data_IF_342877851824
#
_entry.id   IF_342877851824
#
_cell.length_a   1.000
_cell.length_b   1.000
_cell.length_c   1.000
_cell.angle_alpha   90.00
_cell.angle_beta   90.00
_cell.angle_gamma   90.00
#
_symmetry.space_group_name_H-M   'P 1'
#
loop_
_entity.id
_entity.type
_entity.pdbx_description
1 polymer ?
#
# COMPACT_ATOMS: atom_id res chain seq x y z
N UNK A 1 2.84 -23.88 12.47
CA UNK A 1 1.87 -22.89 12.19
C UNK A 1 2.98 -22.64 11.47
N UNK A 2 4.09 -21.59 11.54
CA UNK A 2 5.12 -20.61 11.01
C UNK A 2 5.39 -21.36 9.24
N UNK A 3 5.89 -22.91 10.11
CA UNK A 3 6.22 -23.58 8.23
C UNK A 3 5.61 -23.71 7.40
N UNK A 4 3.98 -23.78 7.60
CA UNK A 4 2.96 -23.18 6.26
C UNK A 4 3.01 -22.50 5.64
N UNK A 5 3.31 -21.07 6.33
CA UNK A 5 3.39 -19.54 6.04
C UNK A 5 4.73 -19.44 4.56
N UNK A 6 5.63 -19.73 5.37
CA UNK A 6 6.99 -20.08 4.88
C UNK A 6 6.93 -20.21 3.18
N UNK A 7 5.82 -21.38 2.84
CA UNK A 7 5.55 -21.40 1.59
C UNK A 7 4.91 -20.95 0.76
N UNK A 8 4.06 -19.95 1.26
CA UNK A 8 3.53 -18.64 0.49
C UNK A 8 4.07 -17.94 0.24
N UNK A 9 3.74 -16.32 -0.59
CA UNK A 9 4.10 -15.01 -0.67
C UNK A 9 3.25 -14.37 -0.25
N UNK A 10 3.20 -13.80 0.99
CA UNK A 10 2.45 -12.66 0.93
C UNK A 10 2.45 -11.35 0.61
N UNK A 11 1.30 -10.75 -0.27
CA UNK A 11 1.49 -9.64 -0.61
C UNK A 11 0.72 -8.56 0.26
N UNK A 12 1.15 -7.71 0.76
CA UNK A 12 0.28 -7.10 1.16
C UNK A 12 0.92 -5.61 1.06
N UNK A 13 -0.93 -4.62 0.62
CA UNK A 13 -1.00 -3.72 0.38
C UNK A 13 -0.35 -2.40 1.73
N UNK A 14 0.10 -1.28 1.36
CA UNK A 14 0.79 -0.12 2.20
C UNK A 14 -0.41 0.65 2.66
N UNK A 15 -0.96 1.37 2.24
CA UNK A 15 -1.71 2.21 2.40
C UNK A 15 -2.90 1.86 3.14
N UNK A 16 -3.52 2.24 4.30
CA UNK A 16 -4.82 1.66 5.07
C UNK A 16 -5.02 0.13 5.60
N UNK A 17 -3.55 -0.72 5.08
CA UNK A 17 -3.31 -1.81 5.67
C UNK A 17 -2.30 -2.15 6.47
N UNK A 18 -0.94 -1.78 6.11
CA UNK A 18 0.09 -1.81 6.81
C UNK A 18 -0.13 -0.43 7.94
N UNK A 19 -0.15 0.71 7.53
CA UNK A 19 -0.35 1.85 8.32
C UNK A 19 -1.91 2.24 8.08
N UNK A 20 -2.09 3.08 8.80
CA UNK A 20 -3.76 2.79 8.94
C UNK A 20 -4.14 4.37 8.17
N UNK A 21 -3.12 5.12 7.86
CA UNK A 21 -4.25 6.53 6.62
C UNK A 21 -3.52 6.45 4.93
N UNK A 22 -3.58 6.79 4.53
CA UNK A 22 -3.31 6.96 2.90
C UNK A 22 -2.36 8.01 2.89
N UNK A 23 -1.04 7.64 2.41
CA UNK A 23 -0.03 8.16 2.39
C UNK A 23 -0.19 9.99 1.42
N UNK A 24 -0.66 9.73 0.28
CA UNK A 24 -0.75 10.69 -0.63
C UNK A 24 -1.87 11.80 0.48
N UNK A 25 -2.75 11.40 1.13
CA UNK A 25 -3.92 12.66 2.30
C UNK A 25 -2.97 13.15 2.86
N UNK A 26 -2.23 12.32 3.66
CA UNK A 26 -1.18 12.32 4.87
C UNK A 26 -0.24 13.83 4.28
N UNK A 27 0.53 13.44 2.88
CA UNK A 27 1.61 14.40 2.20
C UNK A 27 0.63 15.93 1.93
N UNK A 28 -0.56 15.95 1.72
CA UNK A 28 -1.56 16.97 1.39
C UNK A 28 -1.54 17.96 2.59
N UNK A 29 -2.17 17.14 3.37
CA UNK A 29 -2.03 17.92 4.96
C UNK A 29 -0.83 18.41 5.55
N UNK A 30 0.62 17.96 5.32
CA UNK A 30 1.71 17.95 5.50
C UNK A 30 2.15 19.71 4.46
N UNK A 31 2.01 19.25 3.15
CA UNK A 31 2.35 20.52 2.25
C UNK A 31 1.45 21.56 2.14
N UNK A 32 0.29 21.35 2.34
CA UNK A 32 -0.90 22.56 1.93
C UNK A 32 -1.08 22.67 3.33
N UNK A 33 -0.29 23.15 4.34
CA UNK A 33 -1.08 24.01 5.99
C UNK A 33 -0.64 24.86 5.70
N UNK A 34 0.38 25.86 4.84
CA UNK A 34 0.58 27.27 4.59
C UNK A 34 -0.44 27.46 3.51
N UNK A 35 -0.89 26.79 2.93
CA UNK A 35 -1.69 27.50 1.53
C UNK A 35 -3.45 27.74 1.56
N UNK A 36 -3.48 29.25 1.17
CA UNK A 36 -4.66 29.46 1.68
C UNK A 36 -6.08 28.71 1.25
N UNK A 37 -5.74 27.99 0.55
CA UNK A 37 -6.91 27.03 -0.10
C UNK A 37 -6.31 25.58 0.58
N UNK A 38 -5.88 25.06 1.38
CA UNK A 38 -5.69 23.91 1.77
C UNK A 38 -6.46 23.07 1.89
N UNK A 39 -8.10 23.31 3.09
CA UNK A 39 -8.99 22.61 2.87
C UNK A 39 -9.66 22.22 1.89
N UNK A 40 -9.84 23.17 0.41
CA UNK A 40 -10.30 22.27 -0.42
C UNK A 40 -9.64 21.52 -0.89
N UNK A 41 -8.30 21.88 -1.46
CA UNK A 41 -7.15 20.91 -2.26
C UNK A 41 -7.28 19.84 -1.23
N UNK A 42 -7.27 19.35 0.07
CA UNK A 42 -7.23 17.79 1.02
C UNK A 42 -8.21 17.16 0.48
N UNK A 43 -9.26 18.40 0.34
CA UNK A 43 -10.48 17.39 0.12
C UNK A 43 -10.68 17.09 -1.14
N UNK A 44 -10.58 17.60 -2.37
CA UNK A 44 -10.03 17.36 -3.42
C UNK A 44 -8.70 15.93 -3.71
N UNK A 45 -7.77 16.32 -3.01
CA UNK A 45 -7.00 14.69 -3.07
C UNK A 45 -7.96 13.61 -2.47
N UNK A 46 -8.31 13.69 -1.48
CA UNK A 46 -9.36 12.23 -0.59
C UNK A 46 -10.52 12.10 -1.61
N UNK A 47 -10.87 13.30 -1.87
CA UNK A 47 -12.08 12.62 -3.24
C UNK A 47 -11.64 11.64 -4.34
N UNK A 48 -10.56 12.38 -5.11
CA UNK A 48 -9.75 11.38 -6.06
C UNK A 48 -9.27 10.26 -5.51
N UNK A 49 -9.06 10.08 -4.27
CA UNK A 49 -8.08 8.27 -3.53
C UNK A 49 -9.69 7.49 -3.72
N UNK A 50 -10.70 7.84 -3.04
CA UNK A 50 -11.29 7.23 -2.66
C UNK A 50 -12.35 6.77 -4.01
N UNK A 51 -12.20 7.58 -5.25
CA UNK A 51 -13.04 6.71 -6.05
C UNK A 51 -12.10 6.60 -7.10
N UNK A 52 -10.51 6.20 -6.55
CA UNK A 52 -9.38 5.41 -7.14
C UNK A 52 -10.07 3.99 -6.45
N UNK A 53 -9.89 4.05 -5.20
CA UNK A 53 -10.11 2.66 -4.36
C UNK A 53 -11.52 2.41 -4.85
N UNK A 54 -12.71 3.12 -5.28
CA UNK A 54 -13.71 2.14 -5.50
C UNK A 54 -13.94 1.59 -6.60
N UNK A 55 -12.99 2.13 -7.45
CA UNK A 55 -12.55 1.63 -9.07
C UNK A 55 -13.48 2.54 -10.23
N UNK A 56 -14.04 3.58 -9.48
CA UNK A 56 -14.73 4.74 -10.28
C UNK A 56 -13.72 5.46 -11.17
N UNK A 57 -12.17 5.74 -10.92
CA UNK A 57 -11.54 6.23 -11.64
C UNK A 57 -9.98 5.46 -11.73
N UNK A 58 -9.36 5.47 -12.98
CA UNK A 58 -8.16 4.50 -13.47
C UNK A 58 -7.11 4.99 -12.24
N UNK A 59 -6.20 4.23 -11.85
CA UNK A 59 -4.74 4.46 -10.94
C UNK A 59 -4.53 5.56 -11.63
N UNK A 60 -3.68 5.26 -12.00
CA UNK A 60 -2.91 6.27 -13.32
C UNK A 60 -3.23 7.57 -13.24
N UNK A 61 -4.25 7.84 -13.44
CA UNK A 61 -5.07 8.89 -13.65
C UNK A 61 -5.29 9.87 -12.60
N UNK A 62 -5.66 8.84 -11.52
CA UNK A 62 -5.78 9.31 -9.42
C UNK A 62 -4.20 9.74 -9.19
N UNK A 63 -3.62 9.12 -9.36
CA UNK A 63 -2.25 9.49 -8.86
C UNK A 63 -1.81 10.25 -9.47
N UNK A 64 -1.78 10.78 -11.08
CA UNK A 64 -1.46 12.27 -11.63
C UNK A 64 -1.85 13.38 -11.01
N UNK A 65 -3.68 13.19 -10.83
CA UNK A 65 -4.31 14.52 -10.61
C UNK A 65 -3.66 15.02 -9.00
N UNK A 66 -3.60 13.78 -8.15
CA UNK A 66 -3.24 14.25 -6.79
C UNK A 66 -1.71 14.92 -6.89
N UNK A 67 -0.86 14.00 -7.75
CA UNK A 67 0.54 14.67 -8.21
C UNK A 67 0.64 16.40 -8.42
N UNK A 68 -0.26 16.36 -9.15
CA UNK A 68 -0.21 18.34 -9.84
C UNK A 68 -1.00 18.37 -8.78
N UNK A 69 -1.44 18.65 -7.80
CA UNK A 69 -2.20 19.36 -6.77
C UNK A 69 -1.08 19.42 -5.93
N UNK A 70 -0.29 18.52 -5.27
CA UNK A 70 0.84 18.89 -4.63
C UNK A 70 2.11 19.19 -5.06
N UNK A 71 2.58 20.56 -4.27
CA UNK A 71 3.67 20.68 -4.33
C UNK A 71 4.52 20.04 -3.42
N UNK A 72 5.53 18.86 -3.69
CA UNK A 72 6.58 18.61 -2.71
C UNK A 72 8.15 18.49 -2.90
N UNK A 73 8.61 18.70 -1.72
CA UNK A 73 10.21 18.47 -1.68
C UNK A 73 10.56 17.38 -1.17
N UNK A 74 12.07 17.40 -1.77
CA UNK A 74 12.96 16.29 -0.32
C UNK A 74 12.16 16.15 1.47
N UNK A 75 12.33 17.52 1.48
CA UNK A 75 12.47 17.38 3.25
C UNK A 75 11.04 17.32 3.27
N UNK A 76 9.55 17.30 2.61
CA UNK A 76 8.37 17.00 2.99
C UNK A 76 8.31 15.22 3.11
N UNK A 77 8.79 14.64 2.48
CA UNK A 77 9.19 13.40 2.49
C UNK A 77 10.09 12.74 3.45
N UNK A 78 11.14 13.31 3.93
CA UNK A 78 11.52 12.97 4.88
C UNK A 78 10.26 13.23 6.76
N UNK A 79 10.00 14.55 6.17
CA UNK A 79 9.35 14.52 7.63
C UNK A 79 7.81 13.89 7.12
N UNK A 80 7.21 13.50 6.56
CA UNK A 80 6.27 12.38 6.86
C UNK A 80 6.46 11.05 6.40
N UNK A 81 7.68 10.82 6.52
CA UNK A 81 7.85 9.14 6.83
C UNK A 81 8.11 9.18 7.89
N UNK A 82 8.76 10.08 8.98
CA UNK A 82 8.84 10.14 10.28
C UNK A 82 7.31 9.96 10.99
N UNK A 83 6.34 11.08 10.27
CA UNK A 83 4.85 10.83 10.97
C UNK A 83 4.24 9.41 10.33
N UNK A 84 4.21 8.74 9.59
CA UNK A 84 3.62 8.14 8.81
C UNK A 84 4.56 6.73 9.62
N UNK A 85 5.56 6.89 10.23
CA UNK A 85 5.97 5.80 10.84
C UNK A 85 5.17 5.26 12.85
N UNK A 86 4.57 6.33 13.17
CA UNK A 86 3.69 6.71 14.29
C UNK A 86 2.35 5.79 14.06
N UNK A 87 1.95 5.82 12.39
CA UNK A 87 0.57 5.36 12.10
C UNK A 87 0.38 4.19 11.53
N UNK A 88 1.71 2.95 11.71
CA UNK A 88 1.81 1.63 11.75
C UNK A 88 0.18 0.95 12.39
N UNK A 89 -0.53 0.27 11.54
CA UNK A 89 -1.54 -0.48 11.93
C UNK A 89 -1.70 -1.08 13.54
N UNK A 90 -2.66 -1.16 14.11
CA UNK A 90 -1.91 -1.64 15.84
C UNK A 90 -1.51 -3.05 15.40
N UNK A 91 -2.40 -3.72 14.91
CA UNK A 91 -2.01 -5.35 15.05
C UNK A 91 -0.90 -5.64 14.18
N UNK A 92 -0.06 -4.80 13.26
CA UNK A 92 0.93 -4.72 12.84
C UNK A 92 1.96 -4.43 13.85
N UNK A 93 2.36 -3.55 14.59
CA UNK A 93 2.77 -3.31 15.77
C UNK A 93 2.97 -4.27 16.70
N UNK A 94 1.55 -5.11 17.10
CA UNK A 94 1.67 -5.86 18.28
C UNK A 94 2.53 -7.17 17.58
N UNK A 95 1.71 -7.69 16.52
CA UNK A 95 2.72 -9.04 15.88
C UNK A 95 4.56 -8.51 14.80
N UNK A 96 5.19 -7.40 15.26
CA UNK A 96 6.26 -7.07 14.82
C UNK A 96 7.38 -7.88 14.70
N UNK A 97 6.94 -8.86 15.87
CA UNK A 97 7.98 -10.56 16.32
C UNK A 97 7.87 -11.48 15.23
N UNK A 98 6.48 -11.29 15.38
CA UNK A 98 5.85 -12.72 14.02
C UNK A 98 6.38 -12.35 12.80
N UNK A 99 5.88 -11.30 12.19
CA UNK A 99 6.31 -10.50 10.95
C UNK A 99 7.80 -11.06 10.65
N UNK A 100 9.02 -10.29 11.65
CA UNK A 100 10.01 -10.45 11.39
C UNK A 100 10.85 -11.44 11.27
N UNK A 101 9.88 -13.07 12.22
CA UNK A 101 9.97 -14.10 11.74
C UNK A 101 9.46 -14.66 10.08
N UNK A 102 8.61 -14.31 9.84
CA UNK A 102 8.12 -14.25 8.33
C UNK A 102 8.11 -13.18 7.80
N UNK A 103 9.67 -12.58 7.70
CA UNK A 103 10.04 -11.73 6.52
C UNK A 103 10.16 -11.52 5.65
N UNK A 104 11.07 -12.46 5.18
CA UNK A 104 11.49 -13.37 3.81
C UNK A 104 9.76 -13.77 3.22
N UNK A 105 8.73 -14.14 3.40
CA UNK A 105 7.49 -14.28 2.80
C UNK A 105 6.27 -13.44 2.64
N UNK A 106 7.31 -11.85 3.23
CA UNK A 106 6.53 -10.59 2.67
C UNK A 106 6.95 -9.97 1.95
N UNK A 107 6.28 -9.31 0.85
CA UNK A 107 6.04 -8.53 -0.08
C UNK A 107 5.16 -7.46 0.07
N UNK A 108 6.02 -6.21 0.09
CA UNK A 108 5.34 -5.08 0.11
C UNK A 108 4.53 -4.53 -1.61
N UNK A 109 3.54 -4.43 -1.45
CA UNK A 109 2.99 -3.97 -3.04
C UNK A 109 1.91 -2.73 -2.72
N UNK A 110 2.41 -1.81 -3.04
CA UNK A 110 1.55 -0.70 -3.43
C UNK A 110 1.87 0.61 -4.24
N UNK A 111 0.65 1.20 -4.18
CA UNK A 111 0.68 2.34 -5.15
C UNK A 111 1.76 3.57 -4.85
N UNK A 112 1.58 3.67 -3.36
CA UNK A 112 2.27 4.29 -3.05
C UNK A 112 3.88 4.65 -3.25
N UNK A 113 4.81 5.42 -2.41
CA UNK A 113 5.98 5.51 -2.85
C UNK A 113 7.47 5.17 -2.15
N UNK A 114 8.48 4.38 -2.77
CA UNK A 114 9.50 3.67 -2.07
C UNK A 114 10.14 4.06 -0.99
N UNK A 115 10.51 5.44 -1.36
CA UNK A 115 11.11 6.51 -0.39
C UNK A 115 10.73 6.53 0.76
N UNK A 116 9.48 6.48 1.07
CA UNK A 116 8.58 6.64 2.25
C UNK A 116 8.25 4.54 3.06
N UNK A 117 8.53 3.95 1.87
CA UNK A 117 7.70 2.80 2.82
C UNK A 117 9.27 2.08 2.96
N UNK A 118 9.69 2.04 2.14
CA UNK A 118 11.16 1.19 2.54
C UNK A 118 11.82 1.46 4.31
N UNK A 119 11.71 2.69 4.24
CA UNK A 119 12.28 3.18 6.25
C UNK A 119 11.45 2.42 6.84
N UNK A 120 9.83 2.30 7.10
CA UNK A 120 8.97 1.86 7.76
C UNK A 120 8.71 0.63 7.68
N UNK A 121 8.98 -0.18 6.73
CA UNK A 121 9.33 -1.40 6.61
C UNK A 121 10.65 -2.42 6.65
N UNK A 122 11.31 -1.93 6.89
CA UNK A 122 12.42 -2.23 7.42
C UNK A 122 12.56 -2.23 8.52
N UNK A 123 12.44 -1.91 9.60
CA UNK A 123 11.52 -1.61 11.04
C UNK A 123 11.34 -3.13 11.41
N UNK A 124 10.50 -4.06 10.25
CA UNK A 124 10.02 -5.22 10.47
C UNK A 124 10.82 -6.30 9.95
N UNK A 125 11.49 -5.99 9.31
CA UNK A 125 12.61 -7.12 9.08
C UNK A 125 12.58 -7.35 6.97
N UNK A 126 11.42 -6.20 7.01
CA UNK A 126 11.16 -6.80 5.48
C UNK A 126 11.94 -5.74 4.66
N UNK A 127 12.73 -6.54 4.06
CA UNK A 127 14.01 -6.11 2.61
C UNK A 127 13.24 -5.27 2.16
N UNK A 128 13.76 -3.98 1.54
CA UNK A 128 13.78 -3.11 -0.09
C UNK A 128 13.30 -4.02 -0.71
N UNK A 129 14.40 -5.28 -1.39
CA UNK A 129 13.81 -5.89 -2.60
C UNK A 129 12.55 -6.24 -2.30
N UNK A 130 11.81 -6.70 -1.16
CA UNK A 130 10.56 -7.15 -1.15
C UNK A 130 9.41 -5.50 -1.10
N UNK A 131 10.02 -4.89 -1.59
CA UNK A 131 9.25 -3.54 -1.77
C UNK A 131 8.64 -3.37 -3.35
N UNK A 132 8.03 -3.41 -3.79
CA UNK A 132 7.02 -3.24 -5.22
C UNK A 132 6.60 -1.81 -4.68
N UNK A 133 6.71 -0.86 -5.37
CA UNK A 133 6.36 0.36 -5.08
C UNK A 133 6.40 1.35 -6.18
N UNK A 134 5.85 2.83 -6.61
CA UNK A 134 6.33 3.55 -7.44
C UNK A 134 7.56 4.86 -6.54
N UNK A 135 8.20 5.39 -7.70
CA UNK A 135 9.31 6.29 -7.06
C UNK A 135 8.92 7.54 -7.52
N UNK A 136 9.33 8.80 -6.58
CA UNK A 136 8.94 10.02 -7.43
C UNK A 136 10.62 10.19 -7.99
N UNK A 137 10.14 11.10 -8.84
CA UNK A 137 10.53 11.70 -10.10
C UNK A 137 11.37 13.14 -9.51
N UNK A 138 12.46 13.89 -9.24
CA UNK A 138 13.04 14.64 -8.64
C UNK A 138 13.94 15.49 -9.69
N UNK A 139 13.60 17.05 -9.87
CA UNK A 139 14.20 18.24 -10.18
C UNK A 139 15.04 18.69 -9.06
N UNK A 140 16.19 18.73 -9.15
CA UNK A 140 17.00 19.06 -7.55
C UNK A 140 16.44 18.52 -6.46
N UNK A 141 15.84 19.21 -5.25
CA UNK A 141 14.95 19.04 -4.01
C UNK A 141 13.73 18.49 -4.72
N UNK A 142 12.79 19.06 -5.53
CA UNK A 142 11.21 18.98 -6.01
C UNK A 142 11.07 18.09 -6.56
N UNK A 143 10.02 17.67 -6.50
CA UNK A 143 9.35 16.41 -6.82
C UNK A 143 8.87 17.03 -7.92
N UNK A 144 8.64 16.55 -9.08
CA UNK A 144 7.99 16.98 -10.27
C UNK A 144 7.14 15.68 -11.12
N UNK A 145 7.21 14.34 -10.67
CA UNK A 145 6.23 13.68 -10.74
C UNK A 145 6.71 12.38 -10.18
N UNK A 146 6.10 11.03 -10.86
CA UNK A 146 6.60 9.71 -10.94
C UNK A 146 7.32 9.04 -11.90
N UNK A 147 7.91 8.15 -12.01
CA UNK A 147 8.37 7.16 -13.25
C UNK A 147 6.79 6.04 -13.93
N UNK A 148 6.84 6.61 -14.55
CA UNK A 148 5.49 6.39 -15.41
C UNK A 148 5.64 4.92 -16.36
N UNK A 149 7.27 4.70 -16.75
CA UNK A 149 7.14 2.95 -16.34
C UNK A 149 7.42 2.30 -15.87
N UNK A 150 7.06 2.88 -14.31
CA UNK A 150 7.23 1.69 -13.59
C UNK A 150 5.24 1.13 -13.66
N UNK A 151 5.55 -0.13 -13.33
CA UNK A 151 3.86 -1.16 -13.53
C UNK A 151 3.24 -0.49 -12.50
N UNK A 152 3.39 -0.08 -11.56
CA UNK A 152 2.78 0.05 -10.51
C UNK A 152 2.02 2.07 -10.45
N UNK A 153 2.27 2.95 -11.59
CA UNK A 153 1.89 3.45 -12.31
C UNK A 153 0.73 3.29 -13.13
N UNK A 154 0.65 2.03 -14.23
CA UNK A 154 -0.24 1.58 -14.88
C UNK A 154 -1.27 0.88 -13.78
N UNK A 155 -2.52 1.08 -14.88
CA UNK A 155 -3.36 0.22 -14.67
C UNK A 155 -2.97 -1.60 -14.32
N UNK A 156 -3.96 -2.00 -13.91
CA UNK A 156 -3.36 -3.25 -13.41
C UNK A 156 -2.11 -3.48 -12.73
N UNK A 157 -1.58 -2.20 -12.11
CA UNK A 157 -0.01 -2.31 -11.67
C UNK A 157 0.42 -3.18 -11.24
N UNK A 158 -0.41 -3.09 -9.99
CA UNK A 158 -0.53 -4.60 -8.75
C UNK A 158 0.25 -5.73 -9.55
N UNK A 159 -0.97 -6.16 -10.41
CA UNK A 159 -0.78 -7.41 -11.36
C UNK A 159 0.63 -7.70 -11.86
N UNK A 160 0.76 -6.66 -12.58
CA UNK A 160 1.99 -6.65 -13.87
C UNK A 160 3.36 -6.67 -13.28
N UNK A 161 3.33 -6.02 -11.42
CA UNK A 161 4.91 -6.15 -10.98
C UNK A 161 4.86 -7.18 -10.13
N UNK A 162 3.61 -8.39 -9.62
CA UNK A 162 4.01 -9.55 -9.25
C UNK A 162 4.58 -10.29 -10.47
N UNK A 163 3.71 -10.60 -11.71
CA UNK A 163 4.21 -11.09 -12.59
C UNK A 163 5.58 -11.43 -13.28
N UNK A 164 6.14 -10.20 -12.79
CA UNK A 164 7.32 -9.77 -13.20
C UNK A 164 8.82 -10.48 -12.28
N UNK A 165 7.79 -11.03 -10.84
CA UNK A 165 8.85 -11.68 -10.32
C UNK A 165 9.22 -13.19 -9.47
N UNK A 166 8.90 -13.91 -10.61
CA UNK A 166 8.69 -15.34 -10.60
C UNK A 166 8.74 -16.25 -9.57
N UNK A 167 7.83 -15.60 -9.08
CA UNK A 167 6.99 -16.64 -7.80
C UNK A 167 6.75 -17.73 -7.83
N UNK A 168 6.95 -18.81 -7.52
CA UNK A 168 6.77 -20.33 -7.02
C UNK A 168 5.91 -20.43 -6.23
N UNK A 169 5.83 -19.52 -5.05
CA UNK A 169 4.93 -19.77 -4.20
C UNK A 169 3.26 -19.46 -4.16
N UNK A 170 2.12 -20.40 -3.43
CA UNK A 170 1.17 -19.82 -3.43
C UNK A 170 0.75 -18.34 -2.97
N UNK A 171 0.84 -17.49 -3.83
CA UNK A 171 0.69 -15.81 -3.93
C UNK A 171 -0.65 -15.56 -3.20
N UNK A 172 -0.53 -15.15 -2.01
CA UNK A 172 -1.71 -14.33 -0.81
C UNK A 172 -2.05 -12.72 -1.24
N UNK A 173 -2.90 -12.37 -1.86
CA UNK A 173 -2.97 -10.98 -1.33
C UNK A 173 -3.63 -10.47 -0.73
N UNK A 174 -3.25 -9.40 0.77
CA UNK A 174 -3.88 -8.77 1.76
C UNK A 174 -3.76 -7.34 1.65
N UNK A 175 -4.70 -6.61 1.31
CA UNK A 175 -5.15 -5.48 1.66
C UNK A 175 -6.70 -4.97 1.12
N UNK A 176 -7.08 -3.21 1.67
CA UNK A 176 -8.53 -3.30 1.80
C UNK A 176 -8.93 -2.56 0.71
N UNK A 177 -8.50 -2.45 -0.45
CA UNK A 177 -9.17 -1.78 -2.24
C UNK A 177 -8.98 -2.63 -3.10
N UNK A 178 -10.29 -1.77 -3.98
CA UNK A 178 -10.39 -2.57 -5.34
C UNK A 178 -8.71 -3.09 -6.20
N UNK A 179 -7.66 -2.56 -5.87
CA UNK A 179 -6.94 -2.58 -6.89
C UNK A 179 -6.11 -3.86 -6.14
N UNK A 180 -6.41 -3.90 -4.47
CA UNK A 180 -6.03 -5.72 -3.80
C UNK A 180 -6.72 -6.88 -4.60
N UNK A 181 -8.28 -6.29 -4.88
CA UNK A 181 -8.82 -7.76 -5.11
C UNK A 181 -8.58 -7.65 -6.89
N UNK A 182 -8.21 -7.19 -7.25
CA UNK A 182 -8.14 -7.11 -8.66
C UNK A 182 -6.81 -8.36 -9.16
N UNK A 183 -5.70 -7.77 -8.08
CA UNK A 183 -4.73 -9.31 -8.11
C UNK A 183 -5.48 -10.53 -7.98
N UNK A 184 -6.38 -10.78 -7.20
CA UNK A 184 -6.77 -12.19 -7.34
C UNK A 184 -8.10 -12.23 -8.34
N UNK A 185 -8.64 -11.32 -8.89
CA UNK A 185 -9.68 -11.37 -9.55
C UNK A 185 -9.20 -12.09 -10.92
N UNK A 186 -8.11 -11.10 -11.46
CA UNK A 186 -7.34 -11.39 -12.68
C UNK A 186 -6.27 -11.54 -13.06
N UNK A 187 -5.53 -11.73 -11.88
CA UNK A 187 -4.04 -11.54 -11.39
C UNK A 187 -3.71 -13.08 -10.72
N UNK A 188 -2.42 -12.72 -10.09
CA UNK A 188 -1.74 -14.83 -9.83
C UNK A 188 -2.04 -14.85 -8.46
N UNK A 189 -3.19 -13.90 -7.40
CA UNK A 189 -3.17 -14.66 -5.79
C UNK A 189 -4.46 -15.39 -6.04
N UNK A 190 -4.06 -16.25 -5.53
CA UNK A 190 -4.94 -17.65 -5.33
C UNK A 190 -6.08 -17.43 -4.32
N UNK A 191 -5.37 -16.57 -2.89
CA UNK A 191 -6.69 -16.03 -2.08
C UNK A 191 -6.28 -14.65 -1.81
N UNK A 192 -7.86 -13.85 -1.49
CA UNK A 192 -7.76 -12.55 -1.10
C UNK A 192 -8.52 -12.46 0.41
N UNK A 193 -7.45 -11.88 1.07
CA UNK A 193 -8.11 -11.18 2.08
C UNK A 193 -8.19 -9.78 2.69
N UNK A 194 -9.65 -9.93 2.48
CA UNK A 194 -9.65 -7.85 2.98
C UNK A 194 -9.60 -7.72 4.11
N UNK A 195 -8.55 -7.15 4.24
CA UNK A 195 -7.69 -6.27 5.36
C UNK A 195 -8.86 -5.44 5.71
N UNK A 196 -9.55 -5.15 7.34
CA UNK A 196 -10.52 -4.39 7.60
C UNK A 196 -10.17 -3.19 8.91
N UNK A 197 -8.57 -3.45 9.30
CA UNK A 197 -8.96 -2.86 11.15
C UNK A 197 -8.52 -1.25 10.77
N UNK A 198 -8.31 -0.71 10.01
CA UNK A 198 -8.68 0.77 9.64
C UNK A 198 -9.90 1.04 8.70
N UNK A 199 -10.18 0.41 7.98
CA UNK A 199 -10.99 0.89 6.63
C UNK A 199 -11.86 -0.22 6.02
N UNK A 200 -13.08 -0.39 6.00
CA UNK A 200 -14.24 -1.48 5.73
C UNK A 200 -14.81 -0.77 4.16
N UNK A 201 -14.54 -1.54 3.28
CA UNK A 201 -15.42 -0.70 2.32
C UNK A 201 -16.79 -2.32 1.64
N UNK A 202 -17.58 -1.95 1.79
CA UNK A 202 -18.67 -2.83 1.98
C UNK A 202 -18.66 -4.04 0.82
N UNK A 203 -18.21 -2.68 -1.07
CA UNK A 203 -18.09 -3.76 -1.81
C UNK A 203 -16.75 -4.73 -2.49
N UNK A 204 -15.73 -4.46 -1.49
CA UNK A 204 -14.50 -5.35 -1.60
C UNK A 204 -14.99 -6.67 -0.34
N UNK A 205 -15.19 -6.74 0.79
CA UNK A 205 -15.51 -7.35 1.60
C UNK A 205 -16.85 -8.69 1.36
N UNK A 206 -17.88 -7.73 0.64
CA UNK A 206 -18.41 -9.02 -0.36
C UNK A 206 -18.01 -10.15 -1.51
N UNK A 207 -16.92 -9.65 -1.83
CA UNK A 207 -16.10 -10.14 -2.99
C UNK A 207 -14.41 -10.97 -2.62
N UNK A 208 -14.22 -10.79 -1.08
CA UNK A 208 -13.51 -11.73 -0.60
C UNK A 208 -13.25 -12.85 -0.07
N UNK A 209 -12.47 -13.84 -0.31
CA UNK A 209 -12.11 -14.75 0.09
C UNK A 209 -12.46 -14.98 2.22
N UNK A 210 -11.81 -13.74 2.08
CA UNK A 210 -11.28 -14.25 3.95
C UNK A 210 -11.38 -12.42 4.02
N UNK A 211 -12.16 -12.18 5.44
CA UNK A 211 -12.01 -11.04 5.94
C UNK A 211 -11.18 -11.09 7.50
N UNK A 212 -10.16 -10.17 7.50
CA UNK A 212 -9.53 -10.19 8.57
C UNK A 212 -9.09 -8.51 9.26
N UNK A 213 -9.97 -8.23 10.47
CA UNK A 213 -10.12 -7.02 11.06
C UNK A 213 -9.07 -6.88 11.87
N UNK A 214 -7.85 -7.90 11.92
CA UNK A 214 -6.33 -7.62 13.05
C UNK A 214 -5.40 -8.67 12.18
N UNK A 215 -4.02 -8.38 12.12
CA UNK A 215 -3.38 -9.29 11.64
C UNK A 215 -3.10 -10.76 12.28
N UNK A 216 -3.45 -10.86 13.79
CA UNK A 216 -3.30 -12.39 14.00
C UNK A 216 -4.90 -12.81 13.49
N UNK A 217 -5.89 -12.37 12.42
CA UNK A 217 -6.84 -12.90 11.91
C UNK A 217 -6.26 -13.64 10.66
N UNK A 218 -5.48 -12.88 10.11
CA UNK A 218 -4.52 -12.83 8.90
C UNK A 218 -3.94 -14.64 9.34
N UNK A 219 -3.42 -14.54 10.41
CA UNK A 219 -2.21 -15.09 10.38
C UNK A 219 -3.13 -16.89 10.98
N UNK A 220 -4.14 -16.77 11.40
CA UNK A 220 -4.84 -17.76 11.19
C UNK A 220 -5.68 -18.20 10.22
N UNK A 221 -6.04 -17.31 9.19
CA UNK A 221 -6.50 -17.49 8.27
C UNK A 221 -5.08 -18.84 7.35
N UNK A 222 -4.14 -18.10 7.34
CA UNK A 222 -2.74 -18.70 7.01
C UNK A 222 -2.46 -20.02 7.04
N UNK A 223 -3.20 -20.12 8.66
CA UNK A 223 -2.85 -21.39 8.70
C UNK A 223 -3.96 -22.68 8.50
N UNK A 224 -4.60 -22.22 8.10
CA UNK A 224 -6.27 -22.93 8.05
C UNK A 224 -6.00 -23.02 6.17
N UNK A 225 -5.52 -22.65 5.68
CA UNK A 225 -4.96 -22.77 3.34
C UNK A 225 -3.66 -23.24 3.70
#
# INVERSE_FOLDING_TARGET
MINNINQKSLFIDFDSTFIKVETIDELAKLSLQNDPNSDKKINLISDITNKAMSGDISFSKALEQRLEILSLNQNDIISITENISNLISDSFLINKKIIQSISDSIWILSGGFKEIIIPIVEQFGISSNHVLANSFIYDKNQIVGCDKDNNLFKDKGKIKAINNLNIKNDIIMIGDGFTDYEVYRDGPAKIFICYTENISRKSITEVADYKANNFNEIINILNQC
#
